data_IF_371402434864
#
_entry.id   IF_371402434864
#
_cell.length_a   1.000
_cell.length_b   1.000
_cell.length_c   1.000
_cell.angle_alpha   90.00
_cell.angle_beta   90.00
_cell.angle_gamma   90.00
#
_symmetry.space_group_name_H-M   'P 1'
#
loop_
_entity.id
_entity.type
_entity.pdbx_description
1 polymer ?
#
# COMPACT_ATOMS: atom_id res chain seq x y z
N UNK A 1 3.41 -15.12 -4.29
CA UNK A 1 2.15 -14.37 -5.61
C UNK A 1 0.82 -14.61 -6.05
N UNK A 2 0.78 -15.69 -6.85
CA UNK A 2 -0.08 -16.84 -7.51
C UNK A 2 -1.16 -17.31 -6.84
N UNK A 3 -0.90 -17.47 -5.45
CA UNK A 3 -1.74 -18.09 -4.34
C UNK A 3 -3.31 -16.51 -4.27
N UNK A 4 -2.38 -15.48 -4.29
CA UNK A 4 -3.04 -14.26 -3.93
C UNK A 4 -3.55 -13.72 -5.01
N UNK A 5 -3.86 -14.50 -6.04
CA UNK A 5 -4.48 -13.65 -7.27
C UNK A 5 -5.88 -14.34 -7.17
N UNK A 6 -6.47 -15.12 -6.93
CA UNK A 6 -7.79 -15.75 -6.71
C UNK A 6 -8.71 -15.18 -5.20
N UNK A 7 -7.87 -14.37 -4.52
CA UNK A 7 -8.27 -13.78 -3.28
C UNK A 7 -8.07 -12.79 -3.98
N UNK A 8 -7.09 -12.24 -4.87
CA UNK A 8 -7.61 -10.52 -5.36
C UNK A 8 -8.90 -10.52 -6.07
N UNK A 9 -9.21 -11.76 -6.82
CA UNK A 9 -10.29 -12.05 -7.86
C UNK A 9 -11.43 -11.84 -7.00
N UNK A 10 -11.20 -12.57 -5.73
CA UNK A 10 -12.50 -12.74 -5.16
C UNK A 10 -12.43 -11.12 -4.36
N UNK A 11 -11.63 -10.39 -3.50
CA UNK A 11 -12.00 -9.05 -3.54
C UNK A 11 -12.85 -8.10 -4.55
N UNK A 12 -12.50 -8.62 -5.61
CA UNK A 12 -12.96 -7.75 -6.45
C UNK A 12 -14.68 -7.96 -7.07
N UNK A 13 -14.43 -9.58 -7.07
CA UNK A 13 -15.82 -9.60 -7.00
C UNK A 13 -17.37 -9.09 -5.93
N UNK A 14 -16.36 -9.00 -4.77
CA UNK A 14 -16.95 -8.21 -3.76
C UNK A 14 -16.90 -6.95 -3.83
N UNK A 15 -16.65 -6.10 -4.68
CA UNK A 15 -16.81 -4.67 -4.49
C UNK A 15 -15.41 -4.02 -4.18
N UNK A 16 -14.92 -4.51 -3.70
CA UNK A 16 -13.00 -4.10 -3.08
C UNK A 16 -12.55 -2.78 -4.06
N UNK A 17 -12.39 -3.19 -5.49
CA UNK A 17 -11.85 -2.05 -6.22
C UNK A 17 -12.78 -1.36 -6.78
N UNK A 18 -14.14 -1.18 -6.60
CA UNK A 18 -15.43 -0.75 -7.51
C UNK A 18 -16.19 -1.29 -7.41
N UNK A 19 -17.44 -0.64 -8.06
CA UNK A 19 -18.53 -1.18 -8.39
C UNK A 19 -18.87 -2.04 -9.07
N UNK A 20 -17.89 -1.96 -10.50
CA UNK A 20 -17.94 -2.66 -12.00
C UNK A 20 -17.98 -4.16 -11.47
N UNK A 21 -18.48 -4.86 -12.53
CA UNK A 21 -18.38 -6.37 -13.25
C UNK A 21 -16.78 -6.92 -13.07
N UNK A 22 -16.37 -7.64 -12.06
CA UNK A 22 -14.66 -8.17 -12.33
C UNK A 22 -14.90 -9.26 -13.16
N UNK A 23 -13.92 -8.51 -14.29
CA UNK A 23 -13.37 -9.37 -15.59
C UNK A 23 -12.07 -9.97 -15.37
N UNK A 24 -10.82 -9.55 -15.19
CA UNK A 24 -9.68 -10.08 -14.48
C UNK A 24 -8.63 -9.63 -14.19
N UNK A 25 -7.45 -10.32 -13.39
CA UNK A 25 -6.70 -9.63 -12.72
C UNK A 25 -5.32 -10.19 -13.73
N UNK A 26 -4.10 -8.99 -13.64
CA UNK A 26 -2.89 -9.69 -14.56
C UNK A 26 -2.12 -9.31 -14.13
N UNK A 27 -0.65 -9.61 -13.80
CA UNK A 27 0.32 -9.01 -13.79
C UNK A 27 0.92 -7.71 -14.58
N UNK A 28 1.31 -6.52 -13.82
CA UNK A 28 1.24 -5.33 -14.77
C UNK A 28 3.10 -5.41 -15.22
N UNK A 29 3.02 -5.63 -16.19
CA UNK A 29 4.34 -6.02 -16.90
C UNK A 29 5.42 -4.57 -17.00
N UNK A 30 4.60 -3.43 -17.07
CA UNK A 30 5.82 -2.60 -17.21
C UNK A 30 6.38 -2.06 -15.69
N UNK A 31 5.90 -2.78 -14.73
CA UNK A 31 6.58 -2.58 -13.26
C UNK A 31 7.44 -3.24 -13.09
N UNK A 32 8.55 -3.11 -12.40
CA UNK A 32 9.25 -4.00 -11.43
C UNK A 32 9.69 -3.54 -9.83
N UNK A 33 9.42 -4.44 -9.24
CA UNK A 33 9.33 -4.09 -7.68
C UNK A 33 11.12 -3.78 -7.46
N UNK A 34 11.69 -3.90 -7.95
CA UNK A 34 13.10 -3.26 -7.79
C UNK A 34 13.40 -4.31 -6.39
N UNK A 35 14.76 -3.89 -5.72
CA UNK A 35 15.02 -4.70 -4.12
C UNK A 35 13.31 -4.41 -2.97
N UNK A 36 13.63 -5.53 -2.83
CA UNK A 36 12.90 -6.26 -2.12
C UNK A 36 13.35 -5.99 -0.52
N UNK A 37 12.52 -5.77 1.00
CA UNK A 37 12.82 -6.03 2.23
C UNK A 37 11.77 -6.32 2.74
N UNK A 38 11.90 -6.90 3.83
CA UNK A 38 10.97 -6.83 4.66
C UNK A 38 9.04 -7.76 3.87
N UNK A 39 9.42 -7.99 2.48
CA UNK A 39 7.97 -8.17 2.14
C UNK A 39 8.50 -8.80 0.50
N UNK A 40 6.91 -9.19 -0.29
CA UNK A 40 7.13 -9.56 -1.07
C UNK A 40 5.79 -8.55 -1.92
N UNK A 41 6.63 -8.21 -3.42
CA UNK A 41 6.10 -7.07 -3.91
C UNK A 41 5.33 -7.62 -5.29
N UNK A 42 4.04 -7.19 -5.29
CA UNK A 42 3.63 -7.63 -6.51
C UNK A 42 2.59 -6.55 -7.09
N UNK A 43 2.58 -6.33 -8.35
CA UNK A 43 1.90 -5.36 -9.07
C UNK A 43 1.19 -6.08 -9.96
N UNK A 44 -0.02 -5.73 -9.82
CA UNK A 44 -1.13 -5.96 -10.49
C UNK A 44 -2.42 -4.88 -11.27
N UNK A 45 -3.28 -5.01 -12.18
CA UNK A 45 -4.14 -4.42 -12.71
C UNK A 45 -5.11 -5.46 -13.13
N UNK A 46 -6.04 -4.97 -12.19
CA UNK A 46 -7.61 -5.05 -12.22
C UNK A 46 -8.64 -4.46 -12.82
N UNK A 47 -9.04 -5.36 -13.88
CA UNK A 47 -9.91 -4.99 -14.73
C UNK A 47 -11.58 -5.00 -14.01
N UNK A 48 -12.62 -4.10 -14.43
CA UNK A 48 -13.65 -3.98 -14.03
C UNK A 48 -13.98 -3.70 -15.31
N UNK A 49 -15.82 -4.21 -15.23
CA UNK A 49 -16.77 -3.55 -16.21
C UNK A 49 -17.87 -2.44 -15.20
N UNK A 50 -17.50 -1.32 -15.85
CA UNK A 50 -18.58 -0.43 -15.43
C UNK A 50 -19.21 0.60 -17.16
N UNK A 51 -20.25 0.47 -16.50
CA UNK A 51 -21.05 1.20 -17.32
C UNK A 51 -20.86 0.64 -18.82
N UNK A 52 -20.57 -0.40 -19.49
CA UNK A 52 -20.04 -0.45 -20.72
C UNK A 52 -18.46 -0.37 -21.60
N UNK A 53 -18.00 0.15 -19.65
CA UNK A 53 -15.92 0.43 -20.07
C UNK A 53 -15.61 -0.58 -19.16
N UNK A 54 -14.27 -0.78 -19.99
CA UNK A 54 -13.41 -1.04 -18.96
C UNK A 54 -12.66 -0.67 -18.03
N UNK A 55 -12.69 -0.06 -16.95
CA UNK A 55 -11.77 0.86 -15.80
C UNK A 55 -11.21 -0.08 -15.20
N UNK A 56 -9.71 0.11 -15.83
CA UNK A 56 -8.47 -0.43 -15.04
C UNK A 56 -7.43 0.16 -14.18
N UNK A 57 -7.54 -0.81 -12.28
CA UNK A 57 -7.17 -0.05 -11.42
C UNK A 57 -6.10 -0.79 -11.21
N UNK A 58 -4.96 -0.22 -11.30
CA UNK A 58 -3.50 -0.11 -11.09
C UNK A 58 -2.94 -0.81 -9.37
N UNK A 59 -2.17 -1.72 -9.31
CA UNK A 59 -2.00 -1.90 -7.72
C UNK A 59 -1.41 -2.20 -7.34
N UNK A 60 -0.52 -1.86 -6.26
CA UNK A 60 0.75 -3.16 -5.53
C UNK A 60 0.16 -3.89 -4.44
N UNK A 61 0.90 -5.19 -4.34
CA UNK A 61 0.15 -6.03 -3.54
C UNK A 61 1.33 -6.71 -2.29
N UNK A 62 1.58 -5.82 -1.34
CA UNK A 62 2.59 -6.44 -0.63
C UNK A 62 2.07 -7.73 0.43
N UNK A 63 2.95 -8.54 0.17
CA UNK A 63 2.54 -9.82 1.35
C UNK A 63 4.07 -10.35 2.34
N UNK A 64 3.50 -11.17 3.18
CA UNK A 64 4.75 -11.81 3.98
C UNK A 64 5.75 -12.60 3.24
N UNK A 65 7.26 -11.95 3.87
CA UNK A 65 8.14 -13.31 3.57
C UNK A 65 7.81 -14.81 3.51
N UNK A 66 7.55 -15.72 3.32
CA UNK A 66 7.26 -17.17 3.05
C UNK A 66 8.08 -17.75 4.32
N UNK A 67 9.10 -17.36 4.98
CA UNK A 67 9.89 -17.88 5.57
C UNK A 67 9.57 -17.33 6.83
N UNK A 68 9.45 -18.50 8.01
CA UNK A 68 9.38 -17.93 9.40
C UNK A 68 10.69 -17.23 9.73
N UNK A 69 11.68 -18.35 9.35
CA UNK A 69 13.01 -17.30 9.73
C UNK A 69 13.30 -15.84 9.14
N UNK A 70 12.95 -15.77 8.24
CA UNK A 70 13.23 -14.20 7.29
C UNK A 70 11.82 -13.15 8.15
N UNK A 71 10.47 -13.90 8.48
CA UNK A 71 10.01 -12.85 9.07
C UNK A 71 10.33 -12.34 10.66
N UNK A 72 10.84 -13.04 10.91
CA UNK A 72 11.51 -13.28 12.56
C UNK A 72 12.39 -12.27 12.42
N UNK A 73 13.51 -12.45 11.86
CA UNK A 73 14.87 -11.38 11.22
C UNK A 73 14.39 -9.92 10.99
N UNK A 74 13.26 -9.85 10.55
CA UNK A 74 12.50 -8.62 9.95
C UNK A 74 11.49 -8.00 10.49
N UNK A 75 11.41 -8.81 11.57
CA UNK A 75 10.06 -8.87 12.46
C UNK A 75 8.99 -8.20 11.48
N UNK A 76 8.57 -8.78 10.91
CA UNK A 76 7.47 -8.22 9.42
C UNK A 76 6.40 -8.52 9.87
N UNK A 77 5.71 -9.10 10.83
CA UNK A 77 4.90 -9.46 11.27
C UNK A 77 3.50 -8.50 11.99
N UNK A 78 4.85 -7.73 12.90
CA UNK A 78 4.55 -6.37 13.87
C UNK A 78 4.52 -5.36 12.53
N UNK A 79 5.53 -5.38 11.52
CA UNK A 79 5.68 -4.12 10.41
C UNK A 79 4.13 -4.09 9.58
N UNK A 80 3.95 -4.98 8.99
CA UNK A 80 2.27 -5.29 8.47
C UNK A 80 1.05 -4.83 9.17
N UNK A 81 1.15 -4.86 10.58
CA UNK A 81 0.26 -4.44 11.93
C UNK A 81 0.67 -2.82 12.14
N UNK A 82 1.27 -2.26 11.80
CA UNK A 82 1.48 -1.41 11.72
C UNK A 82 1.45 -0.74 10.50
N UNK A 83 1.78 -1.11 9.24
CA UNK A 83 1.18 -0.56 8.59
C UNK A 83 -0.41 -0.08 7.76
N UNK A 84 -0.82 -1.14 8.70
CA UNK A 84 -2.23 -1.48 8.50
C UNK A 84 -3.15 -0.08 9.74
N UNK A 85 -2.41 -0.28 10.50
CA UNK A 85 -2.36 0.73 11.58
C UNK A 85 -2.45 2.32 11.15
N UNK A 86 -1.56 2.78 10.57
CA UNK A 86 -0.89 3.95 9.55
C UNK A 86 -1.98 4.11 8.64
N UNK A 87 -2.66 3.77 7.71
CA UNK A 87 -3.64 3.62 7.15
C UNK A 87 -5.29 3.81 7.45
N UNK A 88 -5.57 2.69 8.71
CA UNK A 88 -6.90 2.63 9.18
C UNK A 88 -7.24 3.89 10.04
N UNK A 89 -6.16 4.50 11.06
CA UNK A 89 -6.35 4.96 12.63
C UNK A 89 -5.45 6.28 12.33
N UNK A 90 -4.24 6.12 11.77
CA UNK A 90 -3.25 7.14 12.13
C UNK A 90 -3.37 8.19 11.25
N UNK A 91 -3.25 7.98 9.93
CA UNK A 91 -3.56 9.42 8.74
C UNK A 91 -5.13 9.72 8.50
N UNK A 92 -6.24 8.88 9.00
CA UNK A 92 -7.58 9.45 9.14
C UNK A 92 -7.58 10.46 10.62
N UNK A 93 -6.96 9.70 11.74
CA UNK A 93 -7.35 10.74 13.19
C UNK A 93 -6.37 11.89 12.76
N UNK A 94 -5.13 12.22 11.68
CA UNK A 94 -4.42 13.42 12.01
C UNK A 94 -4.47 14.23 10.73
N UNK A 95 -5.83 14.10 10.25
CA UNK A 95 -6.51 14.60 8.72
C UNK A 95 -5.26 14.44 8.38
N UNK A 96 -4.42 13.65 7.81
CA UNK A 96 -3.44 13.45 6.94
C UNK A 96 -3.33 13.35 5.54
N UNK A 97 -4.72 12.01 5.27
CA UNK A 97 -4.89 11.48 3.78
C UNK A 97 -4.99 12.54 2.57
N UNK A 98 -5.09 14.05 3.30
CA UNK A 98 -5.14 14.86 2.20
C UNK A 98 -3.76 15.53 1.68
N UNK A 99 -2.77 14.49 2.37
CA UNK A 99 -1.37 15.17 2.00
C UNK A 99 -0.79 14.70 0.77
N UNK A 100 -2.27 14.04 -0.27
CA UNK A 100 -1.63 13.59 -1.30
C UNK A 100 -0.20 13.02 -1.70
N UNK A 101 0.31 12.45 -0.84
CA UNK A 101 1.84 12.40 -0.71
C UNK A 101 1.77 10.17 -0.32
N UNK A 102 0.74 10.18 0.24
CA UNK A 102 0.63 9.21 1.28
C UNK A 102 -0.49 7.62 -0.52
N UNK A 103 -0.24 6.47 -1.18
CA UNK A 103 -1.30 5.87 -2.27
C UNK A 103 -2.08 5.62 -2.02
N UNK A 104 -3.12 5.10 -2.37
CA UNK A 104 -4.69 5.41 -1.94
C UNK A 104 -4.48 3.56 -0.74
N UNK A 105 -5.13 3.61 -0.13
CA UNK A 105 -5.43 2.05 0.82
C UNK A 105 -6.68 1.85 0.02
N UNK A 106 -6.24 0.63 -0.50
CA UNK A 106 -7.48 -0.19 -0.59
C UNK A 106 -8.11 -1.04 -0.11
N UNK A 107 -7.58 -1.97 0.53
CA UNK A 107 -7.48 -3.02 1.49
C UNK A 107 -6.19 -3.86 2.05
N UNK A 108 -6.30 -4.63 3.32
CA UNK A 108 -5.28 -5.06 3.82
C UNK A 108 -6.00 -5.81 5.45
N UNK A 109 -4.99 -7.10 5.42
CA UNK A 109 -5.18 -7.90 6.89
C UNK A 109 -3.93 -8.25 7.24
N UNK A 110 -3.76 -8.55 8.43
CA UNK A 110 -2.37 -8.40 8.98
C UNK A 110 -2.97 -9.39 10.83
N UNK A 111 -2.34 -10.52 10.45
CA UNK A 111 -2.59 -11.56 11.62
C UNK A 111 -1.65 -11.35 12.67
N UNK A 112 -1.08 -10.44 12.62
CA UNK A 112 0.17 -10.47 13.77
C UNK A 112 1.22 -11.98 13.55
N UNK A 113 1.29 -12.55 13.25
CA UNK A 113 1.79 -13.38 13.17
C UNK A 113 1.01 -15.22 13.05
N UNK A 114 -0.49 -14.83 13.65
CA UNK A 114 -1.24 -15.64 13.31
C UNK A 114 -1.87 -16.42 12.13
N UNK A 115 -1.68 -15.86 11.37
CA UNK A 115 -1.87 -16.32 9.69
C UNK A 115 -1.01 -15.33 8.87
N UNK A 116 0.07 -15.65 8.86
CA UNK A 116 0.75 -14.96 8.00
C UNK A 116 0.56 -15.12 6.21
N UNK A 117 0.02 -16.23 6.26
CA UNK A 117 0.02 -16.47 4.44
C UNK A 117 -1.17 -15.58 4.12
N UNK A 118 -1.73 -15.35 5.21
CA UNK A 118 -3.02 -14.49 4.72
C UNK A 118 -3.07 -12.79 5.04
N UNK A 119 -1.85 -12.33 5.30
CA UNK A 119 -1.40 -10.75 5.82
C UNK A 119 -1.27 -10.72 4.37
N UNK A 120 -2.04 -9.61 4.16
CA UNK A 120 -1.89 -8.59 2.79
C UNK A 120 -1.99 -7.16 2.82
N UNK A 121 -1.56 -6.09 2.34
CA UNK A 121 -1.48 -5.07 1.52
C UNK A 121 -1.97 -4.66 0.51
N UNK A 122 -2.80 -4.13 0.07
CA UNK A 122 -3.35 -3.89 -1.20
C UNK A 122 -3.51 -2.25 -1.28
N UNK A 123 -2.68 -1.48 -2.21
CA UNK A 123 -2.66 -0.06 -1.99
C UNK A 123 -2.75 0.27 -4.11
N UNK A 124 -2.86 1.45 -3.94
CA UNK A 124 -3.03 2.06 -5.38
C UNK A 124 -1.33 2.10 -5.80
N UNK A 125 -1.19 1.44 -7.30
CA UNK A 125 0.20 1.59 -7.92
C UNK A 125 -0.10 3.25 -8.41
N UNK A 126 1.78 3.95 -8.10
CA UNK A 126 1.51 4.89 -8.64
C UNK A 126 2.60 5.05 -9.67
N UNK A 127 3.08 4.15 -10.05
CA UNK A 127 4.25 3.78 -11.36
C UNK A 127 3.16 4.89 -12.57
N UNK A 128 2.22 4.64 -12.93
CA UNK A 128 1.68 5.30 -13.91
C UNK A 128 1.72 6.84 -13.79
N UNK A 129 1.69 6.80 -12.60
CA UNK A 129 2.17 8.60 -12.55
C UNK A 129 3.45 9.10 -12.51
N UNK A 130 4.15 8.52 -13.19
CA UNK A 130 5.94 8.84 -13.26
C UNK A 130 6.26 8.46 -12.00
N UNK A 131 5.78 8.55 -10.63
CA UNK A 131 6.76 7.34 -9.37
C UNK A 131 7.38 6.46 -10.09
N UNK A 132 9.17 6.56 -9.68
CA UNK A 132 10.05 5.63 -9.66
C UNK A 132 10.78 4.91 -8.96
N UNK A 133 11.34 3.92 -8.70
CA UNK A 133 12.01 4.01 -7.36
C UNK A 133 13.24 4.83 -7.67
N UNK A 134 14.03 5.06 -6.31
CA UNK A 134 15.00 6.14 -7.06
C UNK A 134 15.77 5.05 -7.33
N UNK A 135 16.98 4.94 -8.22
CA UNK A 135 18.16 4.20 -8.83
C UNK A 135 19.04 4.76 -7.85
N UNK A 136 19.39 6.19 -7.13
CA UNK A 136 20.44 6.49 -6.60
C UNK A 136 19.99 6.43 -5.03
N UNK A 137 20.97 5.96 -4.04
CA UNK A 137 21.45 6.49 -2.80
C UNK A 137 21.16 7.55 -2.30
N UNK A 138 21.64 8.58 -2.77
CA UNK A 138 21.44 10.16 -2.46
C UNK A 138 20.08 10.96 -3.27
N UNK A 139 19.66 11.52 -2.71
CA UNK A 139 18.55 12.59 -3.17
C UNK A 139 19.52 13.80 -3.65
N UNK A 140 18.69 14.18 -4.89
CA UNK A 140 19.00 15.23 -5.48
C UNK A 140 18.77 16.56 -4.38
N UNK A 141 19.13 17.77 -4.80
CA UNK A 141 18.66 19.06 -3.82
C UNK A 141 16.94 19.04 -3.83
N UNK A 142 16.25 18.60 -4.52
CA UNK A 142 15.06 19.20 -5.31
C UNK A 142 14.03 18.36 -4.36
N UNK A 143 14.62 16.86 -4.54
CA UNK A 143 14.05 15.57 -4.17
C UNK A 143 14.45 15.76 -2.78
N UNK A 144 15.13 16.29 -2.12
CA UNK A 144 15.76 16.77 -0.40
C UNK A 144 14.84 17.59 0.13
N UNK A 145 14.57 18.95 -0.42
CA UNK A 145 13.80 19.80 -0.58
C UNK A 145 12.27 19.72 -0.08
N UNK A 146 12.04 18.67 -1.12
CA UNK A 146 10.46 18.21 -1.28
C UNK A 146 10.20 17.29 -0.04
N UNK A 147 10.95 16.19 -0.13
CA UNK A 147 10.89 15.21 1.35
C UNK A 147 10.86 15.98 2.62
N UNK A 148 11.60 17.01 3.00
CA UNK A 148 11.75 17.76 4.04
C UNK A 148 10.23 18.22 4.80
N UNK A 149 9.85 18.89 3.11
CA UNK A 149 8.68 20.01 3.27
C UNK A 149 7.45 18.76 3.68
N UNK A 150 7.73 17.36 3.18
CA UNK A 150 5.96 16.47 3.08
C UNK A 150 6.10 16.20 4.59
N UNK A 151 7.87 15.93 5.12
CA UNK A 151 8.11 15.48 6.73
C UNK A 151 7.36 16.40 7.48
N UNK A 152 8.08 17.86 7.13
CA UNK A 152 7.53 18.74 8.39
C UNK A 152 5.75 18.78 8.24
N UNK A 153 5.10 18.74 6.80
CA UNK A 153 3.83 19.28 7.01
C UNK A 153 3.39 18.01 7.85
N UNK A 154 3.35 16.62 7.68
CA UNK A 154 3.03 15.13 8.35
C UNK A 154 3.70 15.47 9.63
N UNK A 155 4.41 16.05 10.49
CA UNK A 155 4.53 16.45 11.89
C UNK A 155 3.76 17.22 11.99
N UNK A 156 3.73 18.82 11.42
CA UNK A 156 2.48 19.40 11.57
C UNK A 156 1.08 19.11 11.96
N UNK A 157 0.86 17.75 11.11
CA UNK A 157 -0.69 17.27 10.98
C UNK A 157 -0.50 16.46 12.50
N UNK A 158 0.98 15.77 12.87
CA UNK A 158 0.65 15.69 14.09
C UNK A 158 0.48 16.40 15.30
N UNK A 159 1.34 17.22 14.93
CA UNK A 159 1.29 18.57 16.36
C UNK A 159 -0.01 18.87 16.59
N UNK A 160 -0.96 19.12 15.48
CA UNK A 160 -2.21 19.68 15.77
C UNK A 160 -3.21 18.57 16.01
N UNK A 161 -3.04 17.83 15.85
CA UNK A 161 -3.92 16.74 16.58
C UNK A 161 -3.76 16.66 17.59
N UNK A 162 -2.37 16.40 18.44
CA UNK A 162 -2.30 16.14 20.07
C UNK A 162 -2.54 17.41 20.46
N UNK A 163 -2.37 18.84 20.01
CA UNK A 163 -3.48 20.01 20.48
C UNK A 163 -5.00 20.12 20.45
N UNK A 164 -5.54 19.48 19.80
CA UNK A 164 -6.96 19.29 19.74
C UNK A 164 -7.33 18.54 20.37
N UNK A 165 -6.88 17.03 20.38
CA UNK A 165 -7.09 15.93 20.89
C UNK A 165 -6.10 15.71 22.17
N UNK A 166 -5.72 16.23 23.12
CA UNK A 166 -4.45 15.91 23.67
C UNK A 166 -4.73 14.70 25.01
N UNK A 167 -6.10 14.13 24.77
CA UNK A 167 -6.36 12.75 25.67
C UNK A 167 -6.11 11.46 24.36
N UNK A 168 -6.57 11.56 23.59
CA UNK A 168 -6.07 10.24 22.98
C UNK A 168 -4.39 10.44 22.03
#
# INVERSE_FOLDING_TARGET
MEQHLDRIAELAKNGTFGTGKFLQVIPNPDCSAGPQFASQLGFLAVDLEEDSNIVRKSIVVKIQPKEQAERDLQCSDNQFFVELTMYREVLPFLGALEMDVFPEFIYGEASRGADPDNDIVIMADLSGQGYIISPDIYLDADTFKLTLRRLGEFHGYSYRAKRSRPSE
#
